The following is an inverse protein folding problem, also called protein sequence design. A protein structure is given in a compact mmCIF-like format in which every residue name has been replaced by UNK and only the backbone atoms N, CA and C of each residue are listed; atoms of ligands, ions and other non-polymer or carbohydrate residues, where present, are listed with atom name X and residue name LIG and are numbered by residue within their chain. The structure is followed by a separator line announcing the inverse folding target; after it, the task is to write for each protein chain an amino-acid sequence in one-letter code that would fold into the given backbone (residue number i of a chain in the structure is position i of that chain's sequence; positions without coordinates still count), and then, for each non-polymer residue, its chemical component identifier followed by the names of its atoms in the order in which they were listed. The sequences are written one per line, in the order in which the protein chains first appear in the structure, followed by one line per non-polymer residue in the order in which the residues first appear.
data_IF_069597633667
#
_entry.id   IF_069597633667
#
_cell.length_a   1.000
_cell.length_b   1.000
_cell.length_c   1.000
_cell.angle_alpha   90.00
_cell.angle_beta   90.00
_cell.angle_gamma   90.00
#
_symmetry.space_group_name_H-M   'P 1'
#
loop_
_entity.id
_entity.type
_entity.pdbx_description
1 polymer ?
#
# COMPACT_ATOMS: atom_id res chain seq x y z
N UNK A 1 11.80 14.37 16.56
CA UNK A 1 11.71 13.14 15.39
C UNK A 1 10.81 12.80 15.48
N UNK A 2 9.45 13.02 15.98
CA UNK A 2 8.06 12.09 15.82
C UNK A 2 7.22 12.99 14.81
N UNK A 3 7.68 14.23 14.75
CA UNK A 3 6.93 14.43 13.40
C UNK A 3 7.57 14.21 11.98
N UNK A 4 8.97 14.33 11.87
CA UNK A 4 9.35 13.51 10.88
C UNK A 4 9.01 12.06 10.60
N UNK A 5 8.71 11.51 11.28
CA UNK A 5 8.26 9.76 11.55
C UNK A 5 6.87 9.71 11.00
N UNK A 6 6.11 10.70 11.77
CA UNK A 6 5.09 10.59 11.34
C UNK A 6 4.82 10.83 9.91
N UNK A 7 5.40 11.89 8.91
CA UNK A 7 5.39 12.20 7.78
C UNK A 7 6.16 11.64 7.17
N UNK A 8 6.91 10.67 6.85
CA UNK A 8 7.77 9.84 6.48
C UNK A 8 6.60 8.54 6.57
N UNK A 9 5.60 8.03 7.34
CA UNK A 9 4.98 7.43 7.53
C UNK A 9 3.73 7.15 6.27
N UNK A 10 3.11 9.00 6.47
CA UNK A 10 1.89 8.97 5.59
C UNK A 10 2.76 8.66 4.17
N UNK A 11 4.20 9.58 3.89
CA UNK A 11 4.71 9.45 2.65
C UNK A 11 4.77 7.93 1.96
N UNK A 12 5.27 7.07 2.91
CA UNK A 12 5.66 5.49 2.38
C UNK A 12 3.94 4.70 1.76
N UNK A 13 2.76 5.15 2.80
CA UNK A 13 1.55 4.66 2.64
C UNK A 13 1.38 5.04 1.27
N UNK A 14 1.11 6.69 1.10
CA UNK A 14 0.75 7.17 -0.01
C UNK A 14 1.56 6.49 -1.41
N UNK A 15 2.87 6.31 -1.10
CA UNK A 15 3.92 6.13 -2.29
C UNK A 15 3.06 4.50 -2.51
N UNK A 16 3.31 3.93 -1.55
CA UNK A 16 2.87 2.47 -1.88
C UNK A 16 1.43 2.15 -2.51
N UNK A 17 0.46 3.14 -2.21
CA UNK A 17 -0.44 2.71 -2.98
C UNK A 17 -0.75 3.15 -4.25
N UNK A 18 0.02 4.47 -4.29
CA UNK A 18 -0.13 4.72 -5.40
C UNK A 18 0.69 3.95 -6.39
N UNK A 19 1.67 3.30 -6.30
CA UNK A 19 2.71 2.53 -6.85
C UNK A 19 1.47 1.17 -7.27
N UNK A 20 0.72 0.82 -6.33
CA UNK A 20 0.00 -0.56 -6.61
C UNK A 20 -0.83 -0.02 -7.11
N UNK A 21 -1.72 0.91 -7.17
CA UNK A 21 -2.43 1.23 -8.41
C UNK A 21 -2.45 1.35 -9.26
N UNK A 22 -1.03 2.32 -9.30
CA UNK A 22 -0.88 2.39 -11.24
C UNK A 22 -0.30 0.79 -11.95
N UNK A 23 0.31 -0.40 -11.08
CA UNK A 23 0.48 -1.39 -11.17
C UNK A 23 -0.66 -2.79 -11.50
N UNK A 24 -2.02 -2.05 -10.96
CA UNK A 24 -2.99 -2.68 -10.79
C UNK A 24 -3.56 -2.53 -12.13
N UNK A 25 -3.43 -1.22 -12.89
CA UNK A 25 -3.94 -0.30 -14.07
C UNK A 25 -3.24 -1.24 -15.00
N UNK A 26 -1.78 -0.81 -15.13
CA UNK A 26 -0.82 -1.35 -15.90
C UNK A 26 -1.13 -2.53 -16.47
N UNK A 27 -1.33 -3.75 -14.94
CA UNK A 27 -1.23 -5.18 -15.67
C UNK A 27 -2.65 -6.17 -16.18
N UNK A 28 -3.54 -5.18 -15.83
CA UNK A 28 -5.11 -5.06 -16.13
C UNK A 28 -5.37 -4.31 -17.67
N UNK A 29 -5.16 -3.31 -17.82
CA UNK A 29 -4.69 -2.37 -19.24
C UNK A 29 -3.85 -3.79 -20.13
N UNK A 30 -2.51 -4.32 -19.89
CA UNK A 30 -2.22 -5.49 -20.92
C UNK A 30 -3.03 -6.46 -20.92
N UNK A 31 -3.53 -6.77 -19.95
CA UNK A 31 -4.19 -7.85 -19.83
C UNK A 31 -5.95 -7.84 -21.09
N UNK A 32 -5.84 -6.55 -20.72
CA UNK A 32 -7.18 -5.77 -22.04
C UNK A 32 -6.81 -5.82 -23.29
N UNK A 33 -5.47 -5.83 -23.21
CA UNK A 33 -5.10 -5.25 -24.72
C UNK A 33 -4.86 -6.28 -25.45
N UNK A 34 -4.29 -7.51 -24.87
CA UNK A 34 -4.27 -8.93 -25.10
C UNK A 34 -5.15 -9.87 -25.18
N UNK A 35 -5.98 -9.34 -24.65
CA UNK A 35 -7.61 -9.81 -25.04
C UNK A 35 -8.26 -9.58 -26.19
N UNK A 36 -8.26 -8.26 -26.81
CA UNK A 36 -8.27 -7.54 -27.84
C UNK A 36 -7.83 -7.90 -28.80
N UNK A 37 -6.18 -8.21 -28.20
CA UNK A 37 -5.45 -8.58 -29.77
C UNK A 37 -5.19 -10.19 -30.22
N UNK A 38 -5.44 -11.06 -29.21
CA UNK A 38 -5.06 -12.63 -29.64
C UNK A 38 -6.79 -12.87 -29.32
N UNK A 39 -7.51 -13.25 -30.49
CA UNK A 39 -8.52 -14.04 -30.64
C UNK A 39 -8.84 -15.70 -29.70
N UNK A 40 -7.36 -16.08 -29.28
CA UNK A 40 -7.53 -17.34 -28.97
C UNK A 40 -7.71 -17.66 -27.62
N UNK A 41 -8.26 -18.25 -27.03
CA UNK A 41 -8.79 -18.60 -25.66
C UNK A 41 -7.98 -19.30 -24.80
N UNK A 42 -7.37 -19.97 -25.21
CA UNK A 42 -6.11 -20.81 -25.05
C UNK A 42 -4.78 -20.22 -24.09
N UNK A 43 -4.83 -18.99 -24.63
CA UNK A 43 -3.54 -18.27 -24.48
C UNK A 43 -4.04 -17.39 -23.15
N UNK A 44 -4.84 -16.78 -23.47
CA UNK A 44 -5.67 -16.21 -22.61
C UNK A 44 -5.54 -16.87 -21.06
N UNK A 45 -6.60 -18.21 -20.97
CA UNK A 45 -6.60 -18.80 -19.98
C UNK A 45 -5.41 -19.66 -19.25
N UNK A 46 -4.12 -19.42 -19.52
CA UNK A 46 -2.96 -19.49 -19.36
C UNK A 46 -2.14 -18.56 -18.78
N UNK A 47 -2.45 -17.32 -19.57
CA UNK A 47 -2.05 -15.63 -18.22
C UNK A 47 -3.00 -15.15 -17.19
N UNK A 48 -4.18 -15.98 -17.39
CA UNK A 48 -5.32 -15.50 -16.51
C UNK A 48 -4.44 -15.65 -14.59
N UNK A 49 -4.36 -16.71 -14.42
CA UNK A 49 -3.68 -17.33 -13.21
C UNK A 49 -2.64 -16.36 -13.16
N UNK A 50 -1.11 -16.44 -13.68
CA UNK A 50 -0.17 -15.34 -13.03
C UNK A 50 -0.80 -13.75 -13.17
N UNK A 51 -1.61 -13.16 -13.95
CA UNK A 51 -2.06 -11.92 -14.15
C UNK A 51 -3.35 -11.52 -13.02
N UNK A 52 -4.06 -12.72 -12.36
CA UNK A 52 -4.20 -12.94 -11.44
C UNK A 52 -3.78 -12.97 -10.22
N UNK A 53 -2.57 -13.38 -9.63
CA UNK A 53 -1.51 -13.76 -8.68
C UNK A 53 -1.02 -12.29 -8.66
N UNK A 54 -0.36 -11.47 -9.38
CA UNK A 54 0.22 -10.06 -9.50
C UNK A 54 -1.01 -9.36 -8.73
N UNK A 55 -2.70 -9.29 -9.24
CA UNK A 55 -3.13 -8.20 -8.93
C UNK A 55 -3.63 -8.64 -7.33
N UNK A 56 -3.74 -9.80 -6.80
CA UNK A 56 -3.92 -10.03 -5.47
C UNK A 56 -3.12 -9.62 -4.74
N UNK A 57 -1.53 -9.74 -5.19
CA UNK A 57 -0.45 -8.77 -4.27
C UNK A 57 -0.49 -7.53 -4.41
N UNK A 58 -0.80 -7.22 -5.38
CA UNK A 58 -0.76 -5.19 -5.94
C UNK A 58 -1.50 -4.88 -4.70
N UNK A 59 -2.48 -5.42 -4.71
CA UNK A 59 -4.26 -5.39 -3.91
C UNK A 59 -3.40 -4.94 -2.37
N UNK A 60 -2.97 -6.78 -2.07
CA UNK A 60 -2.46 -6.78 -0.49
C UNK A 60 -1.87 -5.56 -0.19
N UNK A 61 -0.96 -5.03 -1.16
CA UNK A 61 0.46 -4.11 -0.78
C UNK A 61 -0.20 -2.53 -0.54
N UNK A 62 -1.57 -2.40 -1.99
CA UNK A 62 -1.91 -1.38 -2.30
C UNK A 62 -3.05 -0.91 -0.24
N UNK A 63 -3.70 -1.68 0.14
CA UNK A 63 -3.85 -1.94 1.06
C UNK A 63 -3.18 -1.66 2.38
N UNK A 64 -2.76 -3.17 2.98
CA UNK A 64 -1.87 -3.35 3.33
C UNK A 64 -0.66 -2.00 4.05
N UNK A 65 -0.40 -1.67 3.06
CA UNK A 65 0.85 -0.92 3.84
C UNK A 65 0.22 0.47 4.44
N UNK A 66 -0.63 1.35 3.85
CA UNK A 66 -1.67 2.21 3.78
C UNK A 66 -1.80 2.16 5.55
N UNK A 67 -2.92 1.20 5.88
CA UNK A 67 -3.48 0.15 6.53
C UNK A 67 -2.32 0.34 7.89
N UNK A 68 -0.97 -0.78 7.86
CA UNK A 68 0.02 -0.58 8.83
C UNK A 68 0.59 0.70 9.09
N UNK A 69 0.85 1.54 8.33
CA UNK A 69 0.64 2.85 8.17
C UNK A 69 0.49 3.81 9.49
N UNK A 70 -0.90 3.72 8.62
CA UNK A 70 -1.87 4.27 9.33
C UNK A 70 -2.40 4.05 11.28
N UNK A 71 -2.43 2.79 11.54
CA UNK A 71 -2.58 2.24 12.57
C UNK A 71 -0.79 2.47 13.53
N UNK A 72 0.32 2.52 12.81
CA UNK A 72 1.79 3.00 13.33
C UNK A 72 1.49 4.53 13.68
N UNK A 73 1.01 5.04 13.11
CA UNK A 73 0.65 6.73 13.07
C UNK A 73 -0.43 7.17 14.08
N UNK A 74 -1.18 6.29 14.61
CA UNK A 74 -2.24 6.02 15.30
C UNK A 74 -1.85 6.26 17.15
N UNK A 75 -0.78 4.81 16.80
CA UNK A 75 0.10 4.29 18.48
C UNK A 75 1.02 5.42 18.68
N UNK A 76 1.41 6.27 17.73
CA UNK A 76 2.68 7.06 18.00
C UNK A 76 1.51 8.73 18.46
N UNK A 77 0.50 8.72 18.23
CA UNK A 77 -0.10 9.54 18.66
C UNK A 77 -0.87 9.42 20.08
N UNK A 78 -1.48 8.41 20.18
CA UNK A 78 -2.05 7.31 21.65
C UNK A 78 -0.58 7.65 22.12
N UNK A 79 0.20 7.10 22.29
CA UNK A 79 1.43 7.01 23.38
C UNK A 79 1.75 8.56 24.06
N UNK A 80 1.95 9.57 22.51
CA UNK A 80 2.02 10.66 23.13
C UNK A 80 0.70 11.52 24.27
N UNK A 81 -0.30 11.01 24.13
CA UNK A 81 -1.49 11.20 25.08
C UNK A 81 -1.36 10.75 26.23
N UNK A 82 -1.17 9.89 26.40
CA UNK A 82 -0.73 8.98 27.68
C UNK A 82 0.18 9.13 28.46
N UNK A 83 1.49 9.53 27.92
CA UNK A 83 3.17 10.14 29.02
C UNK A 83 2.52 11.78 29.01
N UNK A 84 1.73 12.40 29.90
CA UNK A 84 1.65 13.64 30.50
C UNK A 84 2.10 13.41 31.79
N UNK A 85 3.66 14.24 31.67
CA UNK A 85 4.50 14.48 32.85
C UNK A 85 5.84 13.35 33.25
N UNK A 86 6.41 13.39 32.36
CA UNK A 86 7.59 13.55 33.59
C UNK A 86 8.37 14.90 33.76
N UNK A 87 7.83 15.40 34.31
CA UNK A 87 8.47 16.69 34.97
C UNK A 87 9.43 16.64 35.41
N UNK A 88 10.55 16.99 34.52
CA UNK A 88 11.77 17.17 35.03
C UNK A 88 11.77 18.04 36.49
N UNK A 89 11.79 18.04 37.48
CA UNK A 89 11.71 18.90 38.00
C UNK A 89 13.45 19.41 38.44
N UNK A 90 13.72 20.78 37.48
CA UNK A 90 14.52 21.33 37.60
C UNK A 90 14.77 22.19 39.14
N UNK A 91 15.55 22.47 39.83
CA UNK A 91 15.64 23.28 40.98
C UNK A 91 15.64 24.41 40.51
#
# INVERSE_FOLDING_TARGET
MDVTVLSWLRSIGWSAFTWALGGVLLVNGVALFAFIWKRERSVVNAWTGPVLAINIVLVAIGIGVPMVTSVARLAIIGMRGVIPGISISSQ
#
